data_IF_298650781141
#
_entry.id   IF_298650781141
#
_cell.length_a   1.000
_cell.length_b   1.000
_cell.length_c   1.000
_cell.angle_alpha   90.00
_cell.angle_beta   90.00
_cell.angle_gamma   90.00
#
_symmetry.space_group_name_H-M   'P 1'
#
loop_
_entity.id
_entity.type
_entity.pdbx_description
1 polymer ?
#
# COMPACT_ATOMS: atom_id res chain seq x y z
N UNK A 1 -38.32 -28.15 -16.55
CA UNK A 1 -37.91 -27.40 -15.26
C UNK A 1 -36.21 -27.20 -14.92
N UNK A 2 -35.53 -28.12 -15.74
CA UNK A 2 -34.11 -27.87 -15.08
C UNK A 2 -33.09 -26.87 -15.81
N UNK A 3 -33.30 -26.27 -16.98
CA UNK A 3 -32.60 -24.92 -17.37
C UNK A 3 -33.05 -23.83 -16.67
N UNK A 4 -34.14 -23.71 -15.90
CA UNK A 4 -34.37 -22.40 -15.14
C UNK A 4 -33.16 -22.46 -13.84
N UNK A 5 -32.84 -23.69 -13.78
CA UNK A 5 -32.06 -24.03 -12.28
C UNK A 5 -30.32 -23.02 -12.74
N UNK A 6 -30.22 -24.14 -13.96
CA UNK A 6 -28.54 -23.56 -14.33
C UNK A 6 -28.67 -22.18 -14.57
N UNK A 7 -29.55 -21.42 -14.69
CA UNK A 7 -29.35 -19.59 -15.52
C UNK A 7 -29.22 -19.08 -14.07
N UNK A 8 -29.92 -19.28 -12.94
CA UNK A 8 -29.78 -18.86 -11.87
C UNK A 8 -28.61 -18.84 -11.30
N UNK A 9 -27.90 -20.38 -10.76
CA UNK A 9 -26.26 -20.73 -10.60
C UNK A 9 -25.41 -20.16 -11.43
N UNK A 10 -25.49 -19.68 -12.47
CA UNK A 10 -24.54 -19.21 -13.73
C UNK A 10 -24.09 -17.53 -12.85
N UNK A 11 -25.68 -17.10 -12.69
CA UNK A 11 -25.72 -15.51 -12.00
C UNK A 11 -25.11 -15.32 -11.05
N UNK A 12 -25.87 -15.67 -10.29
CA UNK A 12 -24.86 -16.06 -8.94
C UNK A 12 -23.15 -16.30 -8.85
N UNK A 13 -22.89 -16.83 -9.65
CA UNK A 13 -21.38 -17.31 -10.01
C UNK A 13 -20.82 -16.16 -10.57
N UNK A 14 -21.43 -14.96 -11.58
CA UNK A 14 -20.71 -13.95 -12.03
C UNK A 14 -20.78 -12.88 -10.52
N UNK A 15 -21.55 -12.95 -9.84
CA UNK A 15 -21.57 -11.69 -8.67
C UNK A 15 -20.73 -12.21 -7.57
N UNK A 16 -19.89 -13.34 -7.68
CA UNK A 16 -18.65 -13.54 -6.71
C UNK A 16 -17.09 -14.05 -7.34
N UNK A 17 -17.50 -12.89 -8.21
CA UNK A 17 -16.16 -12.07 -8.71
C UNK A 17 -15.54 -11.21 -8.08
N UNK A 18 -14.02 -11.81 -7.10
CA UNK A 18 -13.56 -10.77 -6.22
C UNK A 18 -13.92 -9.40 -6.99
N UNK A 19 -14.11 -7.84 -6.75
CA UNK A 19 -13.56 -6.59 -7.25
C UNK A 19 -12.54 -6.55 -6.21
N UNK A 20 -11.23 -7.35 -6.96
CA UNK A 20 -10.63 -7.01 -7.24
C UNK A 20 -10.39 -5.88 -8.34
N UNK A 21 -10.66 -4.50 -8.01
CA UNK A 21 -10.61 -3.22 -8.85
C UNK A 21 -9.47 -2.87 -8.62
N UNK A 22 -8.01 -3.75 -8.97
CA UNK A 22 -6.61 -3.10 -8.65
C UNK A 22 -6.69 -1.63 -8.77
N UNK A 23 -6.88 -1.05 -7.91
CA UNK A 23 -6.80 0.49 -8.04
C UNK A 23 -5.58 0.91 -8.78
N UNK A 24 -5.66 1.55 -9.74
CA UNK A 24 -4.63 1.75 -10.37
C UNK A 24 -3.88 3.36 -9.84
N UNK A 25 -2.41 2.43 -9.67
CA UNK A 25 -1.41 3.39 -8.79
C UNK A 25 -1.03 4.46 -9.51
N UNK A 26 -1.16 4.51 -10.87
CA UNK A 26 -0.74 6.35 -11.66
C UNK A 26 -1.26 7.55 -11.06
N UNK A 27 -2.59 6.99 -9.91
CA UNK A 27 -3.16 8.58 -9.43
C UNK A 27 -2.23 9.35 -8.19
N UNK A 28 -1.16 8.33 -7.85
CA UNK A 28 -0.37 8.77 -6.58
C UNK A 28 0.67 9.45 -7.09
N UNK A 29 1.39 10.42 -6.59
CA UNK A 29 2.16 11.28 -7.30
C UNK A 29 3.41 10.86 -6.75
N UNK A 30 4.56 10.78 -7.29
CA UNK A 30 5.61 10.47 -7.22
C UNK A 30 7.18 11.56 -7.06
N UNK A 31 7.78 12.03 -6.30
CA UNK A 31 8.83 12.92 -6.45
C UNK A 31 9.64 12.84 -7.89
N UNK A 32 9.69 13.13 -8.63
CA UNK A 32 10.36 13.84 -10.11
C UNK A 32 11.86 13.54 -9.77
N UNK A 33 12.52 13.92 -8.63
CA UNK A 33 13.84 13.54 -8.41
C UNK A 33 14.11 12.08 -7.90
N UNK A 34 13.13 11.07 -7.40
CA UNK A 34 13.40 10.10 -7.48
C UNK A 34 14.38 9.28 -7.66
N UNK A 35 15.50 9.05 -6.91
CA UNK A 35 16.73 8.15 -7.12
C UNK A 35 16.79 7.08 -6.16
N UNK A 36 16.58 5.76 -6.25
CA UNK A 36 17.00 4.17 -5.41
C UNK A 36 18.66 4.60 -5.59
N UNK A 37 18.70 4.15 -4.11
CA UNK A 37 20.20 3.83 -3.57
C UNK A 37 20.20 2.69 -2.58
N UNK A 38 21.67 2.43 -2.42
CA UNK A 38 21.80 1.19 -1.45
C UNK A 38 21.54 -0.27 -2.21
N UNK A 39 22.15 -1.40 -1.61
CA UNK A 39 20.97 -2.82 -1.35
C UNK A 39 20.13 -3.02 -1.22
N UNK A 40 19.16 -3.20 -1.73
CA UNK A 40 17.94 -3.94 -1.27
C UNK A 40 18.49 -5.33 -0.15
N UNK A 41 17.63 -4.84 1.12
CA UNK A 41 17.94 -6.43 1.98
C UNK A 41 17.36 -6.84 1.69
N UNK A 42 17.90 -8.83 1.54
CA UNK A 42 17.34 -9.88 1.10
C UNK A 42 16.04 -9.92 1.33
N UNK A 43 15.65 -9.30 2.46
CA UNK A 43 14.03 -9.78 2.77
C UNK A 43 13.45 -8.76 2.19
N UNK A 44 13.86 -7.85 1.13
CA UNK A 44 12.88 -7.03 0.23
C UNK A 44 13.29 -7.45 -1.09
N UNK A 45 12.16 -7.98 -1.46
CA UNK A 45 12.24 -8.60 -2.79
C UNK A 45 11.51 -7.50 -3.76
N UNK A 46 11.08 -6.45 -3.58
CA UNK A 46 10.57 -5.14 -3.95
C UNK A 46 10.98 -4.18 -3.57
N UNK A 47 11.34 -2.75 -4.47
CA UNK A 47 11.44 -1.51 -4.11
C UNK A 47 10.46 -0.93 -3.25
N UNK A 48 9.29 -1.09 -3.98
CA UNK A 48 7.89 -0.30 -3.95
C UNK A 48 6.69 -1.09 -3.99
N UNK A 49 5.81 -0.28 -3.53
CA UNK A 49 4.77 -1.22 -2.96
C UNK A 49 3.38 -0.09 -2.88
N UNK A 50 2.42 -0.21 -3.79
CA UNK A 50 1.29 0.13 -3.90
C UNK A 50 -0.09 -0.40 -3.08
N UNK A 51 -0.63 0.57 -2.98
CA UNK A 51 -2.27 0.06 -1.97
C UNK A 51 -3.01 0.89 -1.93
N UNK A 52 -4.32 0.67 -1.38
CA UNK A 52 -4.96 1.54 -0.49
C UNK A 52 -5.94 1.21 0.97
N UNK A 53 -5.31 2.25 1.68
CA UNK A 53 -5.98 2.23 3.25
C UNK A 53 -7.41 2.42 3.28
N UNK A 54 -8.13 1.50 3.59
CA UNK A 54 -9.28 1.14 4.08
C UNK A 54 -9.92 1.07 5.08
N UNK A 55 -10.51 1.73 5.76
CA UNK A 55 -11.87 0.88 7.02
C UNK A 55 -12.74 -0.08 6.73
N UNK A 56 -12.64 -1.27 7.10
CA UNK A 56 -13.80 -2.24 6.81
C UNK A 56 -15.06 -1.92 6.98
N UNK A 57 -15.22 -0.87 7.77
CA UNK A 57 -16.24 -0.16 8.23
C UNK A 57 -17.02 0.60 6.89
N UNK A 58 -16.30 1.51 6.30
CA UNK A 58 -16.73 2.41 5.34
C UNK A 58 -17.13 1.76 4.32
N UNK A 59 -17.85 2.53 3.18
CA UNK A 59 -18.31 2.27 1.66
C UNK A 59 -16.89 1.41 1.58
N UNK A 60 -17.37 0.48 0.21
CA UNK A 60 -15.87 0.04 -0.59
C UNK A 60 -14.78 1.19 -1.49
N UNK A 61 -15.61 2.25 -2.07
CA UNK A 61 -15.19 3.68 -2.16
C UNK A 61 -14.53 4.45 -1.49
N UNK A 62 -14.54 4.48 -0.41
CA UNK A 62 -13.64 5.29 0.51
C UNK A 62 -12.40 5.10 0.67
N UNK A 63 -11.61 5.00 0.47
CA UNK A 63 -10.24 5.11 1.06
C UNK A 63 -9.22 5.95 0.51
N UNK A 64 -7.62 5.60 0.70
CA UNK A 64 -6.60 6.76 0.26
C UNK A 64 -5.86 5.64 -0.85
N UNK A 65 -5.49 5.84 -2.09
CA UNK A 65 -4.70 5.04 -2.84
C UNK A 65 -2.88 5.80 -2.16
N UNK A 66 -2.07 4.50 -1.60
CA UNK A 66 -0.80 5.12 -1.35
C UNK A 66 0.09 3.95 -1.94
N UNK A 67 1.51 4.72 -2.04
CA UNK A 67 2.65 4.44 -2.70
C UNK A 67 3.95 4.54 -1.18
N UNK A 68 4.25 3.44 -0.76
CA UNK A 68 5.56 3.16 -0.31
C UNK A 68 6.76 2.75 -1.40
N UNK A 69 8.00 3.59 -0.86
CA UNK A 69 9.05 3.39 -1.61
C UNK A 69 10.17 3.30 -0.39
N UNK A 70 11.52 2.48 -0.97
CA UNK A 70 12.65 2.53 -0.02
C UNK A 70 13.50 3.24 -1.12
N UNK A 71 13.37 4.02 -0.99
CA UNK A 71 14.58 5.20 -1.28
C UNK A 71 16.03 4.98 -1.06
N UNK A 72 16.38 4.73 0.17
CA UNK A 72 17.47 4.53 0.70
C UNK A 72 17.52 3.40 1.56
N UNK A 73 18.35 2.65 1.93
CA UNK A 73 18.84 1.62 2.81
C UNK A 73 20.37 1.32 3.47
N UNK A 74 20.32 1.39 4.45
CA UNK A 74 21.84 1.31 5.09
C UNK A 74 21.37 0.91 6.65
N UNK A 75 21.90 -0.36 6.68
CA UNK A 75 21.39 -1.48 7.91
C UNK A 75 19.84 -1.75 8.63
N UNK A 76 20.17 -1.28 9.60
CA UNK A 76 18.79 -0.91 10.72
C UNK A 76 18.18 0.62 10.20
N UNK A 77 18.33 1.34 9.19
CA UNK A 77 17.95 2.42 9.02
C UNK A 77 17.53 2.91 7.40
N UNK A 78 16.42 3.36 7.07
CA UNK A 78 15.78 3.24 5.89
C UNK A 78 15.82 5.02 5.58
N UNK A 79 15.42 5.35 4.37
CA UNK A 79 14.75 6.47 4.10
C UNK A 79 13.55 6.22 2.95
N UNK A 80 12.51 6.12 3.69
CA UNK A 80 11.37 5.94 2.73
C UNK A 80 10.70 7.21 2.02
N UNK A 81 9.77 7.00 1.04
CA UNK A 81 8.73 7.77 0.33
C UNK A 81 7.77 7.10 0.47
N UNK A 82 7.13 8.04 1.03
CA UNK A 82 5.31 7.32 1.12
C UNK A 82 4.66 8.64 0.42
N UNK A 83 3.86 8.15 -0.64
CA UNK A 83 2.67 8.92 -1.28
C UNK A 83 1.70 8.54 -1.58
N UNK A 84 1.22 9.64 -1.44
CA UNK A 84 -0.65 9.44 -1.44
C UNK A 84 -1.29 9.79 -2.27
N UNK A 85 -2.17 9.51 -2.73
CA UNK A 85 -3.46 10.33 -3.86
C UNK A 85 -4.27 11.06 -2.95
N UNK A 86 -5.21 11.88 -3.78
CA UNK A 86 -6.36 12.85 -3.61
C UNK A 86 -7.31 11.54 -3.22
N UNK A 87 -8.49 12.03 -2.17
CA UNK A 87 -9.00 11.76 -1.48
C UNK A 87 -10.28 12.72 -1.34
N UNK A 88 -10.95 13.42 -1.86
CA UNK A 88 -12.06 14.18 -1.52
C UNK A 88 -12.87 13.95 -0.59
N UNK A 89 -13.20 13.27 -0.32
CA UNK A 89 -13.97 12.36 0.91
C UNK A 89 -13.61 12.63 2.58
N UNK A 90 -12.33 12.48 2.45
CA UNK A 90 -11.26 13.01 3.45
C UNK A 90 -10.87 13.88 3.55
N UNK A 91 -11.19 14.63 2.40
CA UNK A 91 -10.26 15.66 2.60
C UNK A 91 -9.12 16.25 2.36
N UNK A 92 -8.72 15.33 1.76
CA UNK A 92 -6.97 14.79 1.58
C UNK A 92 -6.50 15.11 0.17
N UNK A 93 -5.74 16.24 0.05
CA UNK A 93 -5.35 16.12 -0.97
C UNK A 93 -4.06 15.61 -1.52
N UNK A 94 -3.74 14.84 -2.92
CA UNK A 94 -2.64 13.91 -3.02
C UNK A 94 -1.08 14.77 -2.50
N UNK A 95 -0.02 14.17 -2.58
CA UNK A 95 1.21 14.48 -2.23
C UNK A 95 2.15 13.41 -1.87
N UNK A 96 3.51 13.66 -1.31
CA UNK A 96 4.41 12.60 -0.43
C UNK A 96 5.08 13.76 0.00
N UNK A 97 5.95 12.61 1.14
CA UNK A 97 7.18 13.12 1.87
C UNK A 97 8.13 11.91 2.13
N UNK A 98 9.28 12.43 2.30
CA UNK A 98 10.22 11.39 2.97
C UNK A 98 10.57 11.78 4.20
N UNK A 99 10.45 10.51 4.83
CA UNK A 99 10.44 9.95 6.24
C UNK A 99 11.99 8.92 6.50
N UNK A 100 12.80 9.35 7.25
CA UNK A 100 13.78 8.79 7.97
C UNK A 100 13.05 7.63 8.81
N UNK A 101 13.16 6.38 8.66
CA UNK A 101 12.78 5.33 9.37
C UNK A 101 13.63 4.42 9.65
N UNK A 102 13.47 3.91 11.40
CA UNK A 102 14.16 2.66 11.98
C UNK A 102 13.50 1.04 11.49
N UNK A 103 14.78 0.28 11.23
CA UNK A 103 14.18 -0.86 10.58
C UNK A 103 14.34 -1.92 11.48
N UNK A 104 13.07 -2.22 12.62
CA UNK A 104 13.33 -3.40 13.00
C UNK A 104 13.03 -5.04 12.87
N UNK A 105 14.06 -5.49 12.18
CA UNK A 105 13.83 -6.82 11.50
C UNK A 105 14.34 -7.84 12.44
N UNK A 106 13.10 -8.69 12.06
CA UNK A 106 13.09 -10.26 13.25
C UNK A 106 13.06 -11.78 11.93
N UNK A 107 14.43 -12.20 11.89
CA UNK A 107 13.88 -13.48 10.61
C UNK A 107 13.88 -12.84 9.59
N UNK A 108 12.68 -13.09 8.82
CA UNK A 108 12.25 -12.74 7.76
C UNK A 108 11.29 -11.86 8.16
N UNK A 109 10.84 -10.80 8.52
CA UNK A 109 10.04 -10.13 9.37
C UNK A 109 10.79 -8.65 9.52
N UNK A 110 9.82 -7.48 8.98
CA UNK A 110 10.65 -6.35 9.07
C UNK A 110 9.35 -5.22 9.56
N UNK A 111 9.62 -4.40 10.15
CA UNK A 111 8.53 -3.74 10.75
C UNK A 111 9.41 -2.16 10.93
N UNK A 112 8.45 -1.15 11.12
CA UNK A 112 9.16 0.38 10.76
C UNK A 112 7.80 0.82 10.79
N UNK A 113 8.07 2.32 11.48
CA UNK A 113 6.37 3.42 11.96
C UNK A 113 7.48 4.65 11.35
N UNK A 114 6.16 5.39 10.96
CA UNK A 114 6.45 6.78 11.01
C UNK A 114 4.99 7.76 11.13
N UNK A 115 5.43 8.90 11.72
CA UNK A 115 4.60 9.84 11.41
C UNK A 115 3.66 10.71 10.08
N UNK A 116 3.33 10.26 9.60
CA UNK A 116 2.99 11.24 8.18
C UNK A 116 2.90 12.35 8.03
N UNK A 117 2.76 13.37 7.20
CA UNK A 117 2.50 14.84 7.10
C UNK A 117 0.83 15.08 7.48
N UNK A 118 0.13 13.66 7.47
CA UNK A 118 -1.23 13.90 7.86
C UNK A 118 -1.21 14.26 9.12
N UNK A 119 -0.30 13.78 9.88
CA UNK A 119 -0.12 13.57 11.34
C UNK A 119 -0.72 12.63 11.69
N UNK A 120 -0.77 11.31 11.12
CA UNK A 120 -1.33 10.08 11.40
C UNK A 120 0.40 9.57 12.15
N UNK A 121 0.06 8.22 12.70
CA UNK A 121 1.17 7.47 12.48
C UNK A 121 0.73 6.34 12.20
N UNK A 122 1.82 5.71 11.30
CA UNK A 122 1.73 4.44 9.99
C UNK A 122 2.14 3.72 11.02
N UNK A 123 2.11 2.20 11.09
CA UNK A 123 2.85 1.00 11.32
C UNK A 123 2.91 -0.12 9.59
N UNK A 124 4.11 -0.41 9.68
CA UNK A 124 4.34 -1.19 8.63
C UNK A 124 4.61 -2.61 8.87
N UNK A 125 4.68 -3.70 8.67
CA UNK A 125 5.23 -5.00 8.76
C UNK A 125 5.29 -5.90 7.56
N UNK A 126 6.46 -5.85 7.17
CA UNK A 126 7.08 -6.43 6.23
C UNK A 126 7.12 -8.31 6.20
N UNK A 127 7.15 -9.00 5.22
CA UNK A 127 7.29 -10.09 4.94
C UNK A 127 7.07 -10.68 3.97
N UNK A 128 8.52 -10.93 3.22
CA UNK A 128 8.56 -10.83 2.05
C UNK A 128 8.23 -9.84 1.01
N UNK A 129 7.45 -10.32 -0.19
CA UNK A 129 7.26 -9.61 -1.08
C UNK A 129 6.05 -8.92 -0.57
N UNK A 130 4.90 -9.23 0.76
CA UNK A 130 3.95 -8.65 0.96
C UNK A 130 4.41 -7.32 2.23
N UNK A 131 3.83 -6.32 2.27
CA UNK A 131 3.50 -5.46 3.15
C UNK A 131 2.14 -4.89 3.99
N UNK A 132 1.71 -5.27 4.74
CA UNK A 132 0.88 -4.77 5.88
C UNK A 132 1.12 -3.50 6.60
N UNK A 133 0.11 -2.44 6.33
CA UNK A 133 -0.11 -1.33 7.15
C UNK A 133 -1.30 -0.91 8.07
N UNK A 134 -1.34 -0.84 9.46
CA UNK A 134 -1.96 0.01 10.14
C UNK A 134 -1.76 1.27 10.24
N UNK A 135 -3.12 1.78 10.94
CA UNK A 135 -2.94 3.88 11.27
C UNK A 135 -2.93 3.57 12.62
N UNK A 136 -2.69 4.02 13.47
CA UNK A 136 -2.67 4.00 15.11
C UNK A 136 -3.78 4.49 15.36
N UNK A 137 -4.48 3.98 16.58
CA UNK A 137 -5.83 4.69 17.26
C UNK A 137 -7.24 4.14 15.80
N UNK A 138 -6.74 4.02 14.91
CA UNK A 138 -8.20 3.73 14.02
C UNK A 138 -7.99 2.11 13.89
N UNK A 139 -9.44 2.30 12.91
CA UNK A 139 -9.71 0.56 12.78
C UNK A 139 -9.14 0.79 10.73
N UNK A 140 -8.27 1.34 10.57
CA UNK A 140 -7.85 1.51 9.38
C UNK A 140 -6.54 0.98 8.83
N UNK A 141 -6.64 0.14 7.66
CA UNK A 141 -5.28 -1.14 7.22
C UNK A 141 -4.94 -0.63 5.79
N UNK A 142 -4.33 -0.90 5.45
CA UNK A 142 -3.49 -0.84 4.08
C UNK A 142 -2.77 -2.70 3.75
N UNK A 143 -3.68 -3.14 2.45
CA UNK A 143 -2.52 -4.20 2.02
C UNK A 143 -2.20 -3.73 0.46
N UNK A 144 -0.73 -3.63 0.41
CA UNK A 144 0.06 -3.30 -0.70
C UNK A 144 0.57 -4.72 -1.54
N UNK A 145 0.76 -4.29 -2.77
CA UNK A 145 0.98 -5.21 -3.75
C UNK A 145 2.38 -4.47 -4.26
N UNK A 146 3.83 -5.57 -4.52
CA UNK A 146 5.06 -4.98 -5.39
C UNK A 146 4.61 -4.30 -6.51
N UNK A 147 5.22 -3.09 -6.32
CA UNK A 147 5.01 -2.09 -7.48
C UNK A 147 6.36 -2.08 -8.13
N UNK A 148 6.05 -2.58 -9.55
CA UNK A 148 7.42 -2.16 -10.48
C UNK A 148 7.33 -0.85 -10.52
N UNK A 149 9.12 -0.05 -10.24
CA UNK A 149 8.94 0.95 -10.84
C UNK A 149 9.87 1.00 -12.08
N UNK A 150 9.27 1.83 -12.95
CA UNK A 150 9.50 1.71 -14.64
C UNK A 150 10.89 1.88 -14.49
N UNK A 151 11.50 0.73 -15.57
CA UNK A 151 12.97 1.38 -16.05
C UNK A 151 12.88 2.63 -16.67
N UNK A 152 13.23 3.41 -16.33
CA UNK A 152 13.53 4.59 -17.12
C UNK A 152 15.09 3.72 -18.03
#
# INVERSE_FOLDING_TARGET
>A
MKFKLVLITLICLALALPLNAADKPGDVPLPKDLRIQGKAPAALTARAWSGRWRNPEAPPQEGLNAVLIFEKVAGKKARIIYAYGDSPELKIKAGWARYPVNLATEGNKTKFSFTSKLGHVLDFEMEGDKIKGSLQGKNVKIVMAPLQLGKK
#
